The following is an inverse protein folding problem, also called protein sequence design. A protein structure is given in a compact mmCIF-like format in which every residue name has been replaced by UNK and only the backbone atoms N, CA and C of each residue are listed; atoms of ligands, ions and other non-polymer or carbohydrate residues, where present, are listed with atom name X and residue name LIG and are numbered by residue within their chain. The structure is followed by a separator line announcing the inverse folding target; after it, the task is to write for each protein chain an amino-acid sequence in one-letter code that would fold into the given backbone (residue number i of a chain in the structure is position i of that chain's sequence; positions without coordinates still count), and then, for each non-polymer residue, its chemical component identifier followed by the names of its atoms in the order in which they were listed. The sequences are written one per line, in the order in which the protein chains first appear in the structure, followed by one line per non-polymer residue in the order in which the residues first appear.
data_IF_546175074878
#
_entry.id   IF_546175074878
#
_cell.length_a   1.000
_cell.length_b   1.000
_cell.length_c   1.000
_cell.angle_alpha   90.00
_cell.angle_beta   90.00
_cell.angle_gamma   90.00
#
_symmetry.space_group_name_H-M   'P 1'
#
loop_
_entity.id
_entity.type
_entity.pdbx_description
1 polymer ?
#
# COMPACT_ATOMS: atom_id res chain seq x y z
N UNK A 1 -1.35 -7.53 -8.66
CA UNK A 1 -2.03 -6.06 -9.06
C UNK A 1 -3.11 -5.80 -9.30
N UNK A 2 -3.76 -5.39 -8.67
CA UNK A 2 -5.22 -5.12 -8.36
C UNK A 2 -5.36 -3.99 -8.76
N UNK A 3 -6.46 -3.50 -9.26
CA UNK A 3 -7.34 -2.27 -9.91
C UNK A 3 -8.32 -1.98 -9.37
N UNK A 4 -7.87 -1.36 -7.73
CA UNK A 4 -8.94 -1.65 -6.93
C UNK A 4 -10.32 -0.40 -7.27
N UNK A 5 -10.11 0.39 -7.98
CA UNK A 5 -11.25 1.33 -8.48
C UNK A 5 -11.87 0.30 -9.24
N UNK A 6 -12.05 -0.54 -9.78
CA UNK A 6 -12.86 -1.31 -10.79
C UNK A 6 -13.64 -2.42 -9.60
N UNK A 7 -13.22 -2.90 -8.50
CA UNK A 7 -13.50 -3.50 -7.53
C UNK A 7 -14.57 -2.74 -6.26
N UNK A 8 -14.25 -1.44 -5.82
CA UNK A 8 -14.79 -0.71 -5.33
C UNK A 8 -14.86 0.87 -5.92
N UNK A 9 -16.10 1.35 -5.85
CA UNK A 9 -16.41 2.87 -6.20
C UNK A 9 -15.29 3.49 -5.23
N UNK A 10 -15.24 4.88 -5.65
CA UNK A 10 -14.64 5.96 -4.70
C UNK A 10 -16.01 6.45 -3.86
N UNK A 11 -16.86 6.55 -4.31
CA UNK A 11 -18.22 7.39 -4.04
C UNK A 11 -19.02 6.43 -4.01
N UNK A 12 -20.18 6.72 -3.28
CA UNK A 12 -21.68 5.93 -3.05
C UNK A 12 -22.59 7.06 -2.60
N UNK A 13 -23.03 7.77 -3.51
CA UNK A 13 -24.11 9.31 -3.08
C UNK A 13 -23.28 10.06 -2.33
N UNK A 14 -23.46 10.24 -1.26
CA UNK A 14 -22.85 11.32 -0.30
C UNK A 14 -22.01 10.81 0.62
N UNK A 15 -21.62 9.64 0.44
CA UNK A 15 -20.21 8.69 1.27
C UNK A 15 -19.14 8.12 0.48
N UNK A 16 -17.51 8.86 0.84
CA UNK A 16 -16.36 7.82 -0.27
C UNK A 16 -15.73 8.01 0.95
N UNK A 17 -14.83 7.10 -0.15
CA UNK A 17 -13.68 5.78 0.61
C UNK A 17 -12.40 6.58 0.00
N UNK A 18 -11.54 6.79 0.88
CA UNK A 18 -10.40 7.22 1.03
C UNK A 18 -9.60 6.41 1.09
N UNK A 19 -9.35 5.30 2.08
CA UNK A 19 -8.61 4.14 2.18
C UNK A 19 -8.94 3.09 2.33
N UNK A 20 -9.59 2.11 1.51
CA UNK A 20 -9.97 1.00 1.33
C UNK A 20 -9.35 -0.31 1.58
N UNK A 21 -9.26 -1.04 2.43
CA UNK A 21 -8.46 -2.15 2.94
C UNK A 21 -8.89 -3.62 3.14
N UNK A 22 -8.88 -4.54 3.36
CA UNK A 22 -8.92 -5.80 3.59
C UNK A 22 -8.08 -7.04 3.62
N UNK A 23 -7.92 -8.12 4.35
CA UNK A 23 -7.52 -9.23 4.44
C UNK A 23 -8.06 -10.36 4.37
N UNK A 24 -7.90 -11.48 3.55
CA UNK A 24 -8.37 -12.65 4.03
C UNK A 24 -7.64 -13.60 4.84
N UNK A 25 -6.67 -12.92 4.84
CA UNK A 25 -5.60 -14.34 5.35
C UNK A 25 -5.28 -14.15 6.61
N UNK A 26 -5.16 -15.26 7.32
CA UNK A 26 -4.49 -15.28 9.29
C UNK A 26 -2.48 -15.16 8.79
N UNK A 27 -3.25 -14.03 9.00
CA UNK A 27 -1.24 -13.84 8.94
C UNK A 27 -0.46 -14.61 10.22
N UNK A 28 0.32 -15.40 10.27
CA UNK A 28 0.85 -15.50 11.15
C UNK A 28 2.43 -14.86 11.46
N UNK A 29 3.68 -15.35 11.68
CA UNK A 29 5.10 -14.40 11.53
C UNK A 29 4.98 -13.47 9.94
N UNK A 30 4.28 -13.69 9.50
CA UNK A 30 4.90 -12.88 8.75
C UNK A 30 4.10 -11.87 7.66
N UNK A 31 4.09 -11.18 6.67
CA UNK A 31 3.42 -9.61 6.00
C UNK A 31 3.01 -10.73 5.09
N UNK A 32 1.80 -9.84 4.58
CA UNK A 32 1.25 -9.84 3.53
C UNK A 32 1.26 -8.53 2.87
N UNK A 33 2.32 -8.86 1.83
CA UNK A 33 2.43 -7.02 0.63
C UNK A 33 1.22 -7.31 -0.49
N UNK A 34 0.39 -6.32 -0.48
CA UNK A 34 -0.07 -6.14 -1.89
C UNK A 34 -0.03 -4.38 -2.47
N UNK A 35 0.32 -4.67 -3.63
CA UNK A 35 0.62 -4.24 -5.21
C UNK A 35 -1.04 -3.51 -5.70
N UNK A 36 -1.53 -2.57 -5.23
CA UNK A 36 -2.28 -2.09 -6.33
C UNK A 36 -2.78 -1.00 -6.60
N UNK A 37 -3.97 -0.04 -7.71
CA UNK A 37 -4.27 1.21 -7.37
C UNK A 37 -5.39 1.64 -6.88
N UNK A 38 -5.54 2.74 -6.70
CA UNK A 38 -6.51 3.85 -6.18
C UNK A 38 -6.61 4.60 -5.84
N UNK A 39 -7.83 5.20 -6.49
CA UNK A 39 -8.02 7.05 -6.97
C UNK A 39 -6.82 7.18 -7.99
N UNK A 40 -6.13 6.21 -9.03
CA UNK A 40 -5.49 6.34 -10.27
C UNK A 40 -4.07 6.52 -9.55
N UNK A 41 -3.48 5.79 -8.15
CA UNK A 41 -2.40 6.05 -8.12
C UNK A 41 -1.65 4.67 -7.40
N UNK A 42 -0.61 4.14 -7.99
CA UNK A 42 0.09 3.04 -7.39
C UNK A 42 0.01 2.94 -6.13
N UNK A 43 -0.32 2.15 -5.24
CA UNK A 43 -0.32 1.83 -3.96
C UNK A 43 0.34 0.77 -3.33
N UNK A 44 1.61 0.64 -2.73
CA UNK A 44 1.71 -0.19 -2.01
C UNK A 44 1.53 -0.24 -0.33
N UNK A 45 0.54 -1.69 0.06
CA UNK A 45 0.32 -1.85 1.37
C UNK A 45 1.08 -3.03 1.80
N UNK A 46 0.46 -3.33 3.48
CA UNK A 46 0.65 -4.70 4.20
C UNK A 46 -0.48 -4.97 4.77
N UNK A 47 -0.54 -6.27 5.29
CA UNK A 47 -1.11 -6.22 6.30
C UNK A 47 -0.09 -7.16 6.84
N UNK A 48 -0.55 -7.24 8.24
CA UNK A 48 0.24 -7.80 9.30
C UNK A 48 -0.45 -8.29 10.77
N UNK A 49 -0.04 -9.22 11.91
CA UNK A 49 -0.64 -9.63 12.76
C UNK A 49 0.48 -8.72 14.17
N UNK A 50 -0.46 -7.93 14.78
CA UNK A 50 -0.25 -7.05 16.08
C UNK A 50 1.02 -8.20 16.75
N UNK A 51 0.43 -9.30 16.95
CA UNK A 51 1.17 -10.08 18.39
C UNK A 51 2.39 -10.32 17.34
N UNK A 52 2.57 -10.07 16.39
CA UNK A 52 4.08 -10.51 15.96
C UNK A 52 4.94 -9.44 15.65
N UNK A 53 4.38 -7.68 14.95
CA UNK A 53 5.03 -7.10 14.31
C UNK A 53 4.00 -5.82 14.74
N UNK A 54 5.40 -5.11 14.68
CA UNK A 54 4.75 -3.51 15.15
C UNK A 54 4.28 -2.31 13.99
N UNK A 55 3.43 -1.54 13.77
CA UNK A 55 3.21 -1.15 12.96
C UNK A 55 4.49 0.10 12.14
N UNK A 56 5.38 0.33 13.23
CA UNK A 56 6.18 1.01 12.81
C UNK A 56 7.09 0.59 11.64
N UNK A 57 7.41 -0.75 12.36
CA UNK A 57 8.53 -1.90 11.36
C UNK A 57 7.89 -1.91 10.21
N UNK A 58 6.73 -2.20 10.44
CA UNK A 58 6.11 -2.62 8.88
C UNK A 58 6.24 -1.41 7.92
N UNK A 59 6.12 -0.12 8.56
CA UNK A 59 5.85 0.89 7.58
C UNK A 59 7.02 1.29 7.47
N UNK A 60 8.18 1.03 7.98
CA UNK A 60 9.70 1.15 7.35
C UNK A 60 10.26 -0.04 6.30
N UNK A 61 9.44 -1.47 6.39
CA UNK A 61 9.67 -2.12 5.20
C UNK A 61 9.03 -1.39 4.22
N UNK A 62 8.22 -1.22 4.30
CA UNK A 62 6.84 -0.80 3.37
C UNK A 62 7.50 0.82 2.86
N UNK A 63 8.28 1.51 3.05
CA UNK A 63 9.06 2.86 3.24
C UNK A 63 10.40 2.62 1.88
N UNK A 64 10.72 1.72 2.98
CA UNK A 64 11.71 0.91 1.76
C UNK A 64 11.68 0.79 0.61
N UNK A 65 10.75 -0.39 0.31
CA UNK A 65 10.40 -1.24 -0.69
C UNK A 65 9.92 -0.19 -1.67
N UNK A 66 9.45 1.16 -1.37
CA UNK A 66 9.11 1.98 -1.80
C UNK A 66 10.64 2.93 -2.52
N UNK A 67 11.48 3.11 -1.69
CA UNK A 67 12.87 3.73 -1.86
C UNK A 67 13.30 3.12 -3.07
N UNK A 68 13.35 1.78 -3.22
CA UNK A 68 14.42 0.93 -4.16
C UNK A 68 13.47 0.81 -5.51
N UNK A 69 11.91 1.45 -5.47
CA UNK A 69 11.44 1.15 -6.61
C UNK A 69 11.99 2.65 -7.16
N UNK A 70 11.16 3.71 -6.90
CA UNK A 70 11.99 5.11 -7.36
C UNK A 70 13.13 4.93 -7.50
N UNK A 71 14.11 4.31 -7.15
CA UNK A 71 16.10 4.01 -7.41
C UNK A 71 15.64 3.72 -8.58
N UNK A 72 14.92 2.30 -8.47
CA UNK A 72 14.98 1.60 -9.62
C UNK A 72 14.43 1.55 -11.34
N UNK A 73 13.28 2.75 -10.86
CA UNK A 73 12.82 3.48 -12.24
C UNK A 73 12.92 5.18 -12.54
N UNK A 74 14.47 5.46 -11.81
CA UNK A 74 15.16 6.63 -12.02
C UNK A 74 14.33 7.50 -11.57
N UNK A 75 13.49 8.18 -10.53
CA UNK A 75 12.14 8.81 -10.58
C UNK A 75 13.35 8.92 -8.85
N UNK A 76 13.85 9.91 -8.98
CA UNK A 76 14.30 10.32 -7.23
C UNK A 76 16.03 11.31 -7.39
N UNK A 77 16.04 11.40 -8.58
CA UNK A 77 17.22 12.61 -8.95
C UNK A 77 16.74 13.78 -9.20
N UNK A 78 15.77 14.61 -8.63
CA UNK A 78 15.52 15.69 -8.71
C UNK A 78 15.56 16.54 -7.52
N UNK A 79 16.64 16.70 -6.72
CA UNK A 79 16.87 17.78 -6.10
C UNK A 79 17.12 18.93 -6.98
N UNK A 80 16.14 19.57 -7.56
CA UNK A 80 16.22 21.16 -7.89
C UNK A 80 14.74 21.36 -8.95
N UNK A 81 13.74 22.01 -8.21
CA UNK A 81 13.83 23.29 -7.86
C UNK A 81 13.09 24.77 -7.07
#
# INVERSE_FOLDING_TARGET
MGVLDKVIRHKYGSFSFDNPWGTGEELGIGLGLFLDTWKGRLTLSAAYNDAWHEKEEVLDDLNWCNEIEFQGLGIGDMTSF
#
